data_IF_579584759408
#
_entry.id   IF_579584759408
#
_cell.length_a   1.000
_cell.length_b   1.000
_cell.length_c   1.000
_cell.angle_alpha   90.00
_cell.angle_beta   90.00
_cell.angle_gamma   90.00
#
_symmetry.space_group_name_H-M   'P 1'
#
loop_
_entity.id
_entity.type
_entity.pdbx_description
1 polymer ?
#
# COMPACT_ATOMS: atom_id res chain seq x y z
N UNK A 1 27.00 1.55 -7.92
CA UNK A 1 26.66 1.47 -7.55
C UNK A 1 25.39 1.30 -7.21
N UNK A 2 24.84 1.35 -7.04
CA UNK A 2 23.45 1.06 -7.09
C UNK A 2 22.75 1.67 -6.61
N UNK A 3 21.88 1.33 -6.65
CA UNK A 3 21.08 1.49 -6.86
C UNK A 3 19.36 1.02 -5.65
N UNK A 4 19.78 1.87 -4.50
CA UNK A 4 19.42 1.00 -3.49
C UNK A 4 17.98 1.68 -3.34
N UNK A 5 17.59 2.74 -3.59
CA UNK A 5 16.43 3.62 -3.24
C UNK A 5 15.24 3.33 -4.52
N UNK A 6 15.52 2.12 -4.96
CA UNK A 6 14.84 2.35 -6.53
C UNK A 6 13.34 1.65 -5.55
N UNK A 7 13.34 0.73 -5.59
CA UNK A 7 11.90 0.12 -4.93
C UNK A 7 11.99 -0.36 -3.25
N UNK A 8 11.46 -0.27 -2.55
CA UNK A 8 10.97 -1.10 -1.32
C UNK A 8 10.30 -1.96 -1.69
N UNK A 9 10.54 -3.36 -1.11
CA UNK A 9 10.40 -4.91 -1.38
C UNK A 9 9.84 -5.59 0.16
N UNK A 10 9.70 -6.15 0.31
CA UNK A 10 9.08 -7.19 1.62
C UNK A 10 8.34 -8.31 1.51
N UNK A 11 8.69 -9.36 1.85
CA UNK A 11 7.84 -10.89 1.90
C UNK A 11 7.73 -11.22 3.36
N UNK A 12 6.27 -11.54 3.48
CA UNK A 12 5.79 -11.34 4.92
C UNK A 12 4.39 -12.39 4.91
N UNK A 13 4.59 -13.64 5.81
CA UNK A 13 3.80 -14.55 5.92
C UNK A 13 2.84 -14.25 6.85
N UNK A 14 1.04 -14.55 6.18
CA UNK A 14 0.20 -14.31 6.42
C UNK A 14 -0.61 -15.73 6.70
N UNK A 15 -1.40 -15.84 8.33
CA UNK A 15 -2.06 -16.82 8.62
C UNK A 15 -3.81 -16.81 8.49
N UNK A 16 -3.86 -16.45 6.99
CA UNK A 16 -5.34 -16.33 6.30
C UNK A 16 -4.75 -16.72 4.48
N UNK A 17 -6.40 -17.43 4.48
CA UNK A 17 -5.98 -17.69 2.59
C UNK A 17 -6.12 -16.13 2.29
N UNK A 18 -5.61 -16.54 1.12
CA UNK A 18 -5.65 -15.35 -0.43
C UNK A 18 -6.69 -14.26 -0.27
N UNK A 19 -7.59 -15.42 -0.48
CA UNK A 19 -8.59 -14.51 -0.19
C UNK A 19 -9.28 -13.50 0.88
N UNK A 20 -9.16 -14.04 2.02
CA UNK A 20 -9.10 -12.95 3.34
C UNK A 20 -7.88 -12.06 3.23
N UNK A 21 -6.92 -12.17 2.58
CA UNK A 21 -6.13 -11.23 2.79
C UNK A 21 -6.42 -10.45 1.60
N UNK A 22 -6.81 -10.45 0.28
CA UNK A 22 -6.96 -10.18 -0.87
C UNK A 22 -8.13 -8.91 -0.07
N UNK A 23 -9.08 -9.52 0.49
CA UNK A 23 -10.26 -8.21 1.20
C UNK A 23 -10.22 -7.55 1.85
N UNK A 24 -9.03 -7.88 2.57
CA UNK A 24 -8.32 -6.84 3.64
C UNK A 24 -7.24 -5.59 3.11
N UNK A 25 -6.64 -6.07 1.96
CA UNK A 25 -5.86 -4.99 1.25
C UNK A 25 -6.74 -4.23 0.25
N UNK A 26 -7.67 -4.83 -0.22
CA UNK A 26 -8.20 -3.98 -1.48
C UNK A 26 -9.72 -3.52 -0.97
N UNK A 27 -10.19 -3.29 0.63
CA UNK A 27 -11.13 -2.56 0.59
C UNK A 27 -10.99 -1.57 1.87
N UNK A 28 -11.40 -0.12 1.55
CA UNK A 28 -11.10 0.78 1.86
C UNK A 28 -11.23 0.82 4.13
N UNK A 29 -12.42 0.41 4.10
CA UNK A 29 -13.15 -0.12 5.34
C UNK A 29 -11.92 -0.78 6.74
N UNK A 30 -11.81 -1.73 5.73
CA UNK A 30 -9.96 -2.76 5.97
C UNK A 30 -9.03 -1.98 6.18
N UNK A 31 -8.68 -1.43 4.83
CA UNK A 31 -7.29 -0.37 5.16
C UNK A 31 -7.10 0.49 6.13
N UNK A 32 -8.24 1.19 6.36
CA UNK A 32 -8.33 1.87 7.92
C UNK A 32 -7.96 1.21 9.51
N UNK A 33 -8.24 0.03 9.04
CA UNK A 33 -7.86 -0.54 10.18
C UNK A 33 -6.16 -0.74 10.67
N UNK A 34 -5.38 -0.84 9.67
CA UNK A 34 -3.91 -0.70 9.92
C UNK A 34 -3.24 -0.14 9.09
N UNK A 35 -3.65 0.71 7.91
CA UNK A 35 -2.70 1.59 7.22
C UNK A 35 -2.80 3.08 7.61
N UNK A 36 -4.25 3.94 6.65
CA UNK A 36 -4.43 5.34 6.94
C UNK A 36 -5.78 5.16 7.93
N UNK A 37 -5.94 6.95 7.92
CA UNK A 37 -6.66 7.03 9.02
C UNK A 37 -8.24 6.92 8.30
N UNK A 38 -8.01 7.21 6.96
CA UNK A 38 -9.52 7.58 6.06
C UNK A 38 -9.04 7.13 4.81
N UNK A 39 -9.59 6.07 4.32
CA UNK A 39 -9.47 5.87 2.78
C UNK A 39 -11.05 5.59 1.72
N UNK A 40 -10.60 5.94 1.23
CA UNK A 40 -11.77 6.30 0.02
C UNK A 40 -11.68 6.04 -1.51
N UNK A 41 -12.37 5.07 -1.88
CA UNK A 41 -11.82 4.27 -3.31
C UNK A 41 -12.49 3.21 -3.73
N UNK A 42 -13.19 2.60 -4.91
CA UNK A 42 -13.48 1.60 -5.43
C UNK A 42 -12.13 0.35 -5.81
N UNK A 43 -12.11 -0.52 -5.63
CA UNK A 43 -11.08 -1.24 -6.00
C UNK A 43 -11.59 -1.94 -7.17
N UNK A 44 -11.36 -1.20 -8.80
CA UNK A 44 -11.43 -1.70 -9.44
C UNK A 44 -10.46 -0.64 -10.59
N UNK A 45 -9.69 -1.38 -11.56
CA UNK A 45 -9.25 -0.99 -12.04
C UNK A 45 -9.27 0.80 -12.77
N UNK A 46 -8.47 1.47 -12.71
CA UNK A 46 -8.56 3.03 -12.77
C UNK A 46 -9.51 3.78 -12.31
N UNK A 47 -10.04 3.64 -11.38
CA UNK A 47 -10.82 3.64 -9.97
C UNK A 47 -9.41 4.89 -9.12
N UNK A 48 -10.42 5.91 -9.11
CA UNK A 48 -9.26 7.36 -8.11
C UNK A 48 -10.61 7.38 -6.80
N UNK A 49 -9.59 7.69 -5.88
CA UNK A 49 -9.88 8.39 -4.32
C UNK A 49 -8.72 8.69 -3.43
N UNK A 50 -8.99 9.07 -2.37
CA UNK A 50 -8.08 9.45 -2.08
C UNK A 50 -7.53 8.51 -0.46
N UNK A 51 -6.51 8.74 0.24
CA UNK A 51 -6.03 8.16 1.30
C UNK A 51 -6.04 9.31 2.26
N UNK A 52 -5.67 9.29 3.96
CA UNK A 52 -5.41 10.35 4.73
C UNK A 52 -4.81 9.95 5.61
N UNK A 53 -3.85 10.67 6.50
CA UNK A 53 -3.09 10.15 7.58
C UNK A 53 -3.48 11.36 8.42
N UNK A 54 -4.08 11.30 9.69
CA UNK A 54 -3.89 12.47 10.71
C UNK A 54 -5.26 12.91 11.00
N UNK A 55 -5.76 13.11 11.96
CA UNK A 55 -7.48 13.78 11.98
C UNK A 55 -7.74 15.33 10.76
N UNK A 56 -8.87 15.31 10.26
CA UNK A 56 -9.40 16.09 9.65
C UNK A 56 -9.24 17.79 9.98
N UNK A 57 -9.30 17.53 11.47
CA UNK A 57 -9.29 18.75 12.33
C UNK A 57 -8.24 19.27 12.46
N UNK A 58 -6.38 18.57 12.11
CA UNK A 58 -5.37 18.43 12.78
C UNK A 58 -4.69 19.31 11.47
N UNK A 59 -3.80 20.21 11.64
CA UNK A 59 -3.48 21.32 10.72
C UNK A 59 -2.41 20.39 9.81
N UNK A 60 -1.81 19.48 10.53
CA UNK A 60 -1.27 18.62 9.62
C UNK A 60 -1.48 17.37 9.08
N UNK A 61 -3.22 16.75 8.87
CA UNK A 61 -3.26 16.15 7.99
C UNK A 61 -2.48 16.05 6.83
N UNK A 62 -2.22 14.67 6.04
CA UNK A 62 -1.49 14.53 4.96
C UNK A 62 -2.74 13.45 4.50
N UNK A 63 -3.60 14.06 2.58
CA UNK A 63 -3.82 13.34 2.03
C UNK A 63 -2.97 13.13 0.73
N UNK A 64 -3.53 12.00 0.22
CA UNK A 64 -2.74 11.69 -0.79
C UNK A 64 -3.79 11.04 -1.92
N UNK A 65 -3.93 11.07 -3.29
CA UNK A 65 -4.45 10.89 -4.42
C UNK A 65 -4.24 9.18 -4.61
N UNK A 66 -4.98 8.86 -5.09
CA UNK A 66 -4.71 7.31 -5.16
C UNK A 66 -5.45 6.65 -6.55
N UNK A 67 -5.00 5.98 -7.32
CA UNK A 67 -5.49 5.43 -8.60
C UNK A 67 -5.43 3.87 -8.53
N UNK A 68 -6.22 2.99 -8.37
CA UNK A 68 -6.43 1.83 -8.35
C UNK A 68 -5.56 1.35 -9.85
N UNK A 69 -4.75 0.31 -10.36
CA UNK A 69 -4.23 0.15 -11.42
C UNK A 69 -4.44 -1.03 -12.28
N UNK A 70 -4.68 -2.63 -10.84
CA UNK A 70 -4.68 -3.72 -11.23
C UNK A 70 -5.70 -4.53 -9.94
N UNK A 71 -6.52 -5.04 -10.57
CA UNK A 71 -6.86 -6.00 -9.18
C UNK A 71 -6.81 -7.38 -10.08
N UNK A 72 -6.66 -8.05 -9.48
CA UNK A 72 -7.02 -9.66 -9.82
C UNK A 72 -6.67 -10.70 -8.55
N UNK A 73 -8.19 -10.91 -8.10
CA UNK A 73 -8.59 -11.35 -7.09
C UNK A 73 -8.27 -12.73 -7.18
N UNK A 74 -8.13 -13.71 -6.12
CA UNK A 74 -7.57 -13.21 -4.63
C UNK A 74 -5.75 -12.85 -4.80
N UNK A 75 -4.88 -12.95 -6.09
CA UNK A 75 -3.64 -12.95 -6.36
C UNK A 75 -2.90 -11.43 -6.16
N UNK A 76 -3.24 -10.39 -6.91
CA UNK A 76 -2.55 -9.02 -7.50
C UNK A 76 -4.12 -7.62 -7.01
N UNK A 77 -3.12 -6.91 -6.27
CA UNK A 77 -3.76 -5.42 -5.98
C UNK A 77 -2.42 -4.77 -6.22
N UNK A 78 -3.19 -3.69 -6.95
CA UNK A 78 -1.79 -2.51 -6.93
C UNK A 78 -2.34 -1.33 -7.09
N UNK A 79 -1.74 -0.39 -6.99
CA UNK A 79 -2.29 1.07 -7.03
C UNK A 79 -1.37 2.20 -7.07
N UNK A 80 -1.31 3.65 -7.74
CA UNK A 80 -0.17 4.22 -7.58
C UNK A 80 -0.95 5.49 -6.80
N UNK A 81 -0.09 5.96 -5.58
CA UNK A 81 -0.49 7.39 -5.22
C UNK A 81 0.58 8.03 -5.07
N UNK A 82 0.57 8.90 -4.00
CA UNK A 82 1.69 9.94 -3.59
C UNK A 82 1.49 11.32 -4.45
N UNK A 83 0.57 11.37 -4.91
CA UNK A 83 -0.11 12.72 -6.16
C UNK A 83 -0.80 13.25 -5.54
N UNK A 84 -1.13 14.84 -6.33
CA UNK A 84 -1.84 15.17 -5.75
C UNK A 84 -3.13 15.47 -6.43
N UNK A 85 -4.20 15.71 -5.54
CA UNK A 85 -5.93 15.69 -6.13
C UNK A 85 -5.90 16.17 -7.26
N UNK A 86 -7.05 15.62 -8.35
CA UNK A 86 -6.93 16.26 -9.48
C UNK A 86 -5.68 16.63 -10.24
N UNK A 87 -4.70 15.59 -10.21
CA UNK A 87 -4.72 14.72 -11.31
C UNK A 87 -4.19 13.44 -11.71
N UNK A 88 -3.44 13.27 -13.11
CA UNK A 88 -4.05 11.70 -12.97
C UNK A 88 -2.08 11.23 -13.00
N UNK A 89 -2.32 10.27 -12.17
CA UNK A 89 -1.72 9.38 -11.43
C UNK A 89 -0.36 8.89 -13.33
N UNK A 90 0.68 9.05 -12.79
CA UNK A 90 1.72 8.88 -14.12
C UNK A 90 2.98 8.28 -13.26
N UNK A 91 3.95 7.64 -13.99
CA UNK A 91 5.02 6.80 -13.36
C UNK A 91 5.97 8.18 -12.90
N UNK A 92 5.98 9.31 -13.31
CA UNK A 92 6.69 10.50 -12.97
C UNK A 92 6.16 11.23 -11.78
N UNK A 93 4.93 11.05 -11.35
CA UNK A 93 4.38 12.19 -10.38
C UNK A 93 3.91 10.85 -9.33
N UNK A 94 4.10 9.79 -9.30
CA UNK A 94 3.37 8.59 -8.47
C UNK A 94 4.35 7.60 -8.06
N UNK A 95 3.69 7.15 -6.85
CA UNK A 95 4.44 5.65 -6.70
C UNK A 95 3.54 4.35 -6.81
N UNK A 96 3.96 3.42 -7.09
CA UNK A 96 3.59 2.44 -7.50
C UNK A 96 3.15 1.45 -6.52
N UNK A 97 2.43 0.95 -5.66
CA UNK A 97 2.13 -0.21 -4.86
C UNK A 97 1.86 -1.16 -5.28
N UNK A 98 1.99 -2.58 -4.67
CA UNK A 98 1.62 -3.86 -5.47
C UNK A 98 1.88 -5.03 -4.34
N UNK A 99 0.82 -5.37 -4.06
CA UNK A 99 0.46 -6.71 -3.26
C UNK A 99 0.22 -8.43 -4.13
N UNK A 100 1.38 -8.91 -4.00
CA UNK A 100 1.17 -10.05 -4.17
C UNK A 100 0.92 -11.36 -3.53
N UNK A 101 -0.10 -11.67 -3.64
CA UNK A 101 -0.58 -12.85 -2.46
C UNK A 101 -0.51 -14.12 -3.35
N UNK A 102 0.26 -15.18 -2.19
CA UNK A 102 0.96 -16.78 -2.44
C UNK A 102 0.33 -17.44 -2.27
N UNK A 103 -0.26 -18.42 -2.22
CA UNK A 103 -0.93 -19.74 -1.23
C UNK A 103 0.27 -20.15 -1.11
N UNK A 104 0.22 -20.13 0.61
CA UNK A 104 1.29 -21.17 1.30
C UNK A 104 0.72 -21.91 2.44
N UNK A 105 0.81 -22.94 2.20
CA UNK A 105 0.24 -24.42 2.88
C UNK A 105 -1.07 -23.97 2.78
N UNK A 106 -1.82 -24.69 3.74
CA UNK A 106 -2.76 -24.95 3.25
C UNK A 106 -4.17 -23.79 3.66
N UNK A 107 -3.75 -22.89 4.36
CA UNK A 107 -4.51 -21.86 4.82
C UNK A 107 -3.67 -20.03 4.93
N UNK A 108 -2.75 -20.31 4.54
CA UNK A 108 -1.94 -19.52 4.82
C UNK A 108 -1.61 -18.66 3.77
N UNK A 109 -0.65 -17.27 3.57
CA UNK A 109 -0.41 -16.76 2.58
C UNK A 109 0.70 -15.89 2.57
N UNK A 110 1.90 -16.14 1.52
CA UNK A 110 3.17 -15.43 1.72
C UNK A 110 2.62 -14.33 0.55
N UNK A 111 2.55 -12.84 1.24
CA UNK A 111 2.31 -11.64 1.01
C UNK A 111 4.01 -10.89 0.23
N UNK A 112 4.11 -10.84 -1.17
CA UNK A 112 5.07 -9.99 -1.47
C UNK A 112 4.49 -8.47 -1.74
N UNK A 113 5.38 -7.58 -0.90
CA UNK A 113 4.79 -5.93 -0.86
C UNK A 113 6.27 -5.48 -1.73
N UNK A 114 5.64 -4.42 -2.41
CA UNK A 114 6.92 -3.61 -3.44
C UNK A 114 5.86 -2.15 -3.56
N UNK A 115 7.09 -1.08 -3.14
CA UNK A 115 6.81 -0.02 -3.28
C UNK A 115 7.76 1.12 -4.43
N UNK A 116 7.45 1.30 -5.74
CA UNK A 116 8.62 1.55 -6.80
C UNK A 116 8.04 2.53 -7.48
N UNK A 117 9.01 2.90 -8.06
CA UNK A 117 8.64 4.54 -9.04
C UNK A 117 9.73 5.52 -8.29
N UNK A 118 10.56 5.04 -7.56
CA UNK A 118 11.18 6.40 -6.66
C UNK A 118 12.11 7.13 -7.37
N UNK A 119 12.82 6.57 -9.16
CA UNK A 119 13.71 7.34 -9.19
C UNK A 119 13.45 7.75 -10.53
N UNK A 120 11.68 7.50 -11.21
CA UNK A 120 10.94 8.40 -11.58
C UNK A 120 10.05 9.51 -11.60
N UNK A 121 10.57 9.80 -9.88
CA UNK A 121 9.98 10.76 -9.69
C UNK A 121 10.81 11.78 -10.03
N UNK A 122 12.02 11.86 -10.22
CA UNK A 122 13.09 12.42 -10.83
C UNK A 122 13.61 13.87 -9.49
N UNK A 123 13.47 13.16 -8.19
CA UNK A 123 13.50 13.84 -7.21
C UNK A 123 15.22 14.06 -6.70
N UNK A 124 15.76 15.37 -6.49
CA UNK A 124 16.87 14.47 -6.37
C UNK A 124 17.56 14.08 -4.89
N UNK A 125 18.75 13.76 -5.13
CA UNK A 125 19.54 12.25 -4.23
C UNK A 125 18.94 12.95 -2.92
N UNK A 126 19.41 13.96 -2.21
CA UNK A 126 18.61 13.59 -1.11
C UNK A 126 17.25 13.51 -1.00
N UNK A 127 16.12 14.13 -1.50
CA UNK A 127 15.00 13.73 -1.46
C UNK A 127 14.48 12.72 -1.52
N UNK A 128 15.45 12.15 -2.67
CA UNK A 128 14.84 10.50 -2.80
C UNK A 128 15.21 9.79 -1.90
N UNK A 129 16.40 9.70 -1.21
CA UNK A 129 17.15 9.24 -0.17
C UNK A 129 15.79 9.78 0.97
N UNK A 130 15.72 10.35 1.49
CA UNK A 130 14.84 11.04 2.54
C UNK A 130 13.32 9.89 2.61
N UNK A 131 12.90 10.81 1.27
CA UNK A 131 11.51 9.91 1.13
C UNK A 131 11.79 8.36 1.23
N UNK A 132 12.64 7.99 0.45
CA UNK A 132 12.89 6.86 1.06
C UNK A 132 12.63 6.15 2.15
N UNK A 133 13.26 6.54 2.69
CA UNK A 133 13.31 6.17 4.22
C UNK A 133 12.50 6.25 4.83
N UNK A 134 12.10 6.86 4.74
CA UNK A 134 10.45 7.69 5.30
C UNK A 134 9.86 6.25 5.04
N UNK A 135 9.65 6.28 4.03
CA UNK A 135 8.56 5.08 3.30
C UNK A 135 9.19 3.74 3.14
N UNK A 136 10.22 3.43 3.80
CA UNK A 136 10.72 2.08 3.98
C UNK A 136 10.31 2.01 6.06
N UNK A 137 10.44 3.01 6.50
CA UNK A 137 10.48 3.35 7.97
C UNK A 137 9.03 2.92 8.23
N UNK A 138 7.85 3.87 7.37
CA UNK A 138 6.40 3.33 7.44
C UNK A 138 6.00 2.26 6.84
N UNK A 139 6.39 1.29 6.23
CA UNK A 139 6.01 0.24 5.84
C UNK A 139 6.58 -1.03 7.09
N UNK A 140 7.54 -0.82 7.56
CA UNK A 140 8.28 -2.10 8.36
C UNK A 140 7.08 -1.44 9.65
N UNK A 141 6.64 -0.75 9.91
CA UNK A 141 5.64 -0.14 11.21
C UNK A 141 4.48 -0.46 10.23
N UNK A 142 3.51 -0.70 9.68
CA UNK A 142 2.21 -1.08 8.81
C UNK A 142 1.89 -1.88 8.48
N UNK A 143 2.95 -2.97 8.10
CA UNK A 143 2.97 -4.06 7.04
C UNK A 143 2.75 -5.34 8.28
N UNK A 144 3.73 -5.08 9.66
CA UNK A 144 3.05 -5.72 10.75
C UNK A 144 1.81 -5.49 11.65
N UNK A 145 1.11 -4.33 11.14
CA UNK A 145 -0.37 -4.01 11.90
C UNK A 145 -0.96 -4.69 10.79
N UNK A 146 -0.68 -4.84 9.33
CA UNK A 146 -1.90 -6.12 8.75
C UNK A 146 -1.67 -7.33 9.04
N UNK A 147 -0.70 -7.70 9.50
CA UNK A 147 -0.64 -9.13 10.30
C UNK A 147 -1.53 -9.23 11.25
N UNK A 148 -1.50 -8.36 12.46
CA UNK A 148 -2.26 -8.59 13.49
C UNK A 148 -3.63 -8.42 13.05
N UNK A 149 -4.11 -7.53 12.51
CA UNK A 149 -5.61 -7.03 12.22
C UNK A 149 -5.63 -8.50 11.20
N UNK A 150 -5.21 -9.16 10.53
CA UNK A 150 -6.24 -10.12 9.63
C UNK A 150 -6.11 -11.41 11.12
N UNK A 151 -5.10 -11.76 11.34
CA UNK A 151 -5.14 -12.50 12.66
C UNK A 151 -6.64 -12.40 13.48
N UNK A 152 -6.83 -11.24 13.85
CA UNK A 152 -7.91 -10.97 14.69
C UNK A 152 -9.43 -10.93 14.03
N UNK A 153 -9.19 -10.77 12.66
CA UNK A 153 -10.20 -10.39 12.00
C UNK A 153 -10.63 -12.28 11.42
N UNK A 154 -9.66 -12.96 11.08
CA UNK A 154 -9.54 -14.51 11.11
C UNK A 154 -10.53 -15.28 12.09
N UNK A 155 -9.95 -14.72 13.63
CA UNK A 155 -10.31 -15.46 15.16
C UNK A 155 -11.86 -15.14 15.44
N UNK A 156 -12.57 -14.23 14.43
CA UNK A 156 -14.20 -13.85 15.03
C UNK A 156 -14.57 -14.08 14.02
N UNK A 157 -14.45 -14.87 12.89
CA UNK A 157 -14.97 -15.67 11.79
C UNK A 157 -15.38 -17.16 12.13
#
# INVERSE_FOLDING_TARGET
MELEYGSIDREIHIDATPEVVYEVISTPAHLEQWWPDEAQFTAAPGATGVISFGDDSAPDVHVAAVTVVETDPPRRFSFRWTYDEGEAATPANSLLVTFDLIPSGTAGTLLRFSESGYREKGWEAAVLEETYLDHSSGWDYFLPRLVTYVARLVSTR
#
